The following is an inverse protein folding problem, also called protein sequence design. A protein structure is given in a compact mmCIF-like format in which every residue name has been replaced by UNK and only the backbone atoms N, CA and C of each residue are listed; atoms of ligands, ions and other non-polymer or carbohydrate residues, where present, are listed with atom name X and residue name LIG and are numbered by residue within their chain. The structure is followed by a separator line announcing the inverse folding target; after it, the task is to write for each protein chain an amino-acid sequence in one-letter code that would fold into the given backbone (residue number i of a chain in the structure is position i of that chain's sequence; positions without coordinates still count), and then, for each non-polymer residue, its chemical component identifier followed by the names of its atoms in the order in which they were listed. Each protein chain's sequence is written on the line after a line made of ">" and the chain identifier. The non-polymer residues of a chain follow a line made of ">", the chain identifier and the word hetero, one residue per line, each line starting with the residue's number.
data_IF_773057701784
#
_entry.id   IF_773057701784
#
_cell.length_a   1.000
_cell.length_b   1.000
_cell.length_c   1.000
_cell.angle_alpha   90.00
_cell.angle_beta   90.00
_cell.angle_gamma   90.00
#
_symmetry.space_group_name_H-M   'P 1'
#
loop_
_entity.id
_entity.type
_entity.pdbx_description
1 polymer ?
#
# COMPACT_ATOMS: atom_id res chain seq x y z
N UNK A 1 -19.63 29.92 0.13
CA UNK A 1 -20.69 29.01 0.95
C UNK A 1 -20.67 27.79 0.54
N UNK A 2 -19.58 26.87 0.96
CA UNK A 2 -19.52 25.30 0.95
C UNK A 2 -21.15 24.17 0.91
N UNK A 3 -21.54 24.79 2.16
CA UNK A 3 -22.37 24.77 3.24
C UNK A 3 -24.22 24.32 2.58
N UNK A 4 -24.19 25.56 1.19
CA UNK A 4 -25.32 25.41 1.38
C UNK A 4 -25.97 25.19 -0.02
N UNK A 5 -25.39 25.59 -1.14
CA UNK A 5 -25.48 25.14 -2.69
C UNK A 5 -25.07 23.53 -3.15
N UNK A 6 -23.94 23.55 -2.32
CA UNK A 6 -23.22 22.16 -2.91
C UNK A 6 -23.40 21.12 -2.07
N UNK A 7 -24.44 21.21 -1.42
CA UNK A 7 -24.02 19.72 -0.07
C UNK A 7 -25.40 18.60 -0.36
N UNK A 8 -25.99 18.89 -1.71
CA UNK A 8 -26.93 17.72 -2.63
C UNK A 8 -26.36 17.34 -3.71
N UNK A 9 -25.45 18.35 -4.30
CA UNK A 9 -24.72 18.10 -5.97
C UNK A 9 -23.73 17.24 -6.19
N UNK A 10 -23.73 16.37 -6.57
CA UNK A 10 -22.56 15.27 -6.69
C UNK A 10 -22.33 15.02 -8.15
N UNK A 11 -20.79 15.33 -8.67
CA UNK A 11 -20.47 15.32 -9.84
C UNK A 11 -20.97 13.49 -10.50
N UNK A 12 -21.10 13.57 -11.51
CA UNK A 12 -21.45 12.24 -12.39
C UNK A 12 -20.53 11.00 -12.01
N UNK A 13 -20.57 9.75 -11.76
CA UNK A 13 -19.83 8.58 -11.64
C UNK A 13 -19.24 8.47 -12.80
N UNK A 14 -18.05 8.56 -12.63
CA UNK A 14 -17.26 8.31 -14.07
C UNK A 14 -16.22 7.53 -13.84
N UNK A 15 -15.76 6.16 -14.34
CA UNK A 15 -14.65 5.44 -15.01
C UNK A 15 -13.54 6.56 -14.41
N UNK A 16 -12.26 6.88 -13.77
CA UNK A 16 -10.85 7.84 -13.94
C UNK A 16 -10.27 7.07 -15.21
N UNK A 17 -9.50 8.39 -15.57
CA UNK A 17 -8.32 7.99 -16.96
C UNK A 17 -7.67 6.45 -16.66
N UNK A 18 -7.27 5.42 -15.22
CA UNK A 18 -6.81 4.66 -15.35
C UNK A 18 -7.74 3.56 -14.73
N UNK A 19 -8.87 3.33 -14.69
CA UNK A 19 -9.60 2.70 -14.06
C UNK A 19 -9.35 1.22 -14.24
N UNK A 20 -8.82 1.27 -15.50
CA UNK A 20 -8.15 -0.96 -15.86
C UNK A 20 -7.25 -1.00 -15.68
N UNK A 21 -6.19 0.18 -15.46
CA UNK A 21 -5.10 0.38 -15.02
C UNK A 21 -4.53 -0.25 -13.37
N UNK A 22 -3.86 -1.34 -12.97
CA UNK A 22 -3.58 -1.58 -11.34
C UNK A 22 -2.25 -0.36 -10.98
N UNK A 23 -1.51 -0.09 -11.47
CA UNK A 23 -0.62 0.87 -11.48
C UNK A 23 -0.05 1.87 -12.89
N UNK A 24 -0.63 3.03 -13.09
CA UNK A 24 -0.17 3.40 -14.31
C UNK A 24 1.17 3.31 -14.40
N UNK A 25 1.68 3.21 -15.51
CA UNK A 25 3.29 2.98 -16.13
C UNK A 25 3.81 4.13 -16.11
N UNK A 26 2.90 5.17 -16.29
CA UNK A 26 3.76 6.63 -16.59
C UNK A 26 2.42 7.74 -16.30
N UNK A 27 2.75 8.63 -14.92
CA UNK A 27 1.80 9.67 -15.04
C UNK A 27 2.43 10.71 -15.75
N UNK A 28 1.62 11.40 -16.73
CA UNK A 28 2.29 12.85 -17.37
C UNK A 28 3.01 13.68 -16.74
N UNK A 29 4.39 13.76 -16.25
CA UNK A 29 5.02 15.38 -15.51
C UNK A 29 5.01 16.13 -17.02
N UNK A 30 5.04 17.44 -16.29
CA UNK A 30 5.49 18.98 -16.95
C UNK A 30 6.77 18.88 -17.39
N UNK A 31 7.31 19.52 -18.14
CA UNK A 31 8.58 19.85 -18.49
C UNK A 31 9.58 20.53 -17.32
N UNK A 32 9.15 21.28 -16.64
CA UNK A 32 10.11 21.90 -15.17
C UNK A 32 9.70 20.28 -13.88
N UNK A 33 8.71 19.62 -14.25
CA UNK A 33 8.89 18.50 -13.17
C UNK A 33 9.29 17.36 -13.43
N UNK A 34 9.89 17.07 -14.66
CA UNK A 34 10.46 15.57 -14.96
C UNK A 34 11.86 15.63 -14.02
N UNK A 35 12.50 16.76 -13.96
CA UNK A 35 13.86 16.40 -13.06
C UNK A 35 13.28 15.87 -11.57
N UNK A 36 11.93 15.77 -11.11
CA UNK A 36 11.51 14.89 -9.71
C UNK A 36 11.24 13.50 -9.85
N UNK A 37 10.63 13.41 -11.49
CA UNK A 37 11.08 11.75 -11.50
C UNK A 37 11.81 10.99 -10.94
N UNK A 38 10.80 10.35 -9.82
CA UNK A 38 11.88 9.40 -9.10
C UNK A 38 11.55 7.68 -9.29
N UNK A 39 12.10 6.56 -9.31
CA UNK A 39 11.29 4.84 -9.37
C UNK A 39 11.12 5.17 -7.97
N UNK A 40 10.73 4.09 -7.95
CA UNK A 40 10.35 3.44 -6.56
C UNK A 40 11.56 3.32 -5.79
N UNK A 41 11.89 3.71 -4.64
CA UNK A 41 13.29 3.22 -3.78
C UNK A 41 13.22 1.83 -3.81
N UNK A 42 14.04 1.60 -4.05
CA UNK A 42 14.67 -0.13 -3.60
C UNK A 42 14.83 0.15 -2.06
N UNK A 43 14.26 -1.34 -1.37
CA UNK A 43 14.62 -1.32 -0.25
C UNK A 43 15.92 -1.16 0.35
N UNK A 44 16.21 -0.72 1.30
CA UNK A 44 18.30 -0.34 1.55
C UNK A 44 18.19 -1.69 1.60
N UNK A 45 18.00 -3.05 1.74
CA UNK A 45 18.26 -4.24 1.70
C UNK A 45 18.05 -5.20 0.42
N UNK A 46 17.36 -4.61 -0.25
CA UNK A 46 17.42 -5.59 -1.59
C UNK A 46 18.72 -6.27 -1.93
N UNK A 47 19.52 -6.02 -2.04
CA UNK A 47 21.13 -6.74 -2.67
C UNK A 47 21.41 -7.39 -1.18
N UNK A 48 21.22 -7.16 -0.10
CA UNK A 48 21.22 -7.45 0.84
C UNK A 48 21.97 -9.44 1.07
N UNK A 49 22.99 -9.55 0.91
CA UNK A 49 23.20 -11.00 1.14
C UNK A 49 23.61 -11.58 2.29
N UNK A 50 22.84 -12.49 2.90
CA UNK A 50 23.23 -12.32 4.45
C UNK A 50 24.41 -13.89 4.00
N UNK A 51 25.46 -13.55 4.66
CA UNK A 51 26.43 -14.70 5.34
C UNK A 51 25.36 -16.65 5.54
N UNK A 52 26.30 -17.32 5.14
CA UNK A 52 26.04 -18.49 5.51
C UNK A 52 25.85 -18.62 7.59
N UNK A 53 26.66 -18.22 8.28
CA UNK A 53 26.87 -18.05 9.55
C UNK A 53 26.26 -17.32 10.24
N UNK A 54 24.97 -16.36 9.45
CA UNK A 54 24.31 -15.16 9.94
C UNK A 54 23.35 -16.16 9.38
N UNK A 55 22.60 -16.88 8.27
CA UNK A 55 21.45 -17.20 7.79
C UNK A 55 20.44 -18.29 8.84
N UNK A 56 21.01 -18.48 9.71
CA UNK A 56 19.91 -19.13 10.93
C UNK A 56 18.57 -19.00 10.56
N UNK A 57 17.99 -18.14 10.55
CA UNK A 57 16.69 -17.47 10.31
C UNK A 57 16.34 -16.98 9.35
N UNK A 58 17.40 -16.72 8.37
CA UNK A 58 16.99 -16.21 6.87
C UNK A 58 16.00 -17.28 5.89
N UNK A 59 15.87 -18.79 5.91
CA UNK A 59 15.52 -19.82 5.38
C UNK A 59 14.05 -19.97 6.28
N UNK A 60 14.32 -19.86 7.24
CA UNK A 60 12.58 -20.13 8.25
C UNK A 60 11.45 -20.14 7.12
N UNK A 61 11.35 -20.92 6.35
CA UNK A 61 10.02 -20.92 5.16
C UNK A 61 8.73 -21.22 6.35
N UNK A 62 8.24 -20.25 6.16
CA UNK A 62 6.64 -20.31 6.72
C UNK A 62 6.50 -21.25 6.58
N UNK A 63 6.30 -22.34 7.98
CA UNK A 63 5.97 -23.85 7.90
C UNK A 63 4.51 -23.19 8.49
N UNK A 64 3.24 -22.33 7.45
CA UNK A 64 2.53 -22.32 7.91
C UNK A 64 1.42 -23.45 8.52
N UNK A 65 1.78 -23.49 9.67
CA UNK A 65 1.51 -24.65 10.92
C UNK A 65 0.59 -23.58 11.98
N UNK A 66 1.02 -22.28 11.75
CA UNK A 66 0.24 -21.28 12.66
C UNK A 66 -1.25 -21.85 13.25
N UNK A 67 -1.46 -22.82 14.60
CA UNK A 67 -2.43 -23.66 15.08
C UNK A 67 -2.98 -22.14 15.61
N UNK A 68 -3.25 -20.87 15.44
CA UNK A 68 -3.68 -19.46 16.04
C UNK A 68 -4.83 -19.04 14.84
N UNK A 69 -6.38 -19.29 15.40
CA UNK A 69 -7.39 -18.80 14.97
C UNK A 69 -7.17 -17.39 14.54
N UNK A 70 -7.37 -16.83 13.01
CA UNK A 70 -7.13 -15.60 12.98
C UNK A 70 -8.51 -14.50 13.72
N UNK A 71 -9.21 -15.33 14.15
CA UNK A 71 -10.50 -14.83 14.52
C UNK A 71 -9.94 -13.62 16.02
N UNK A 72 -8.95 -14.54 17.16
CA UNK A 72 -8.61 -13.98 18.45
C UNK A 72 -7.86 -12.08 17.89
N UNK A 73 -7.43 -11.86 16.99
CA UNK A 73 -6.99 -10.69 16.84
C UNK A 73 -7.91 -9.94 16.24
N UNK A 74 -9.02 -10.06 15.37
CA UNK A 74 -10.34 -9.45 15.16
C UNK A 74 -10.72 -8.72 16.30
N UNK A 75 -10.92 -9.69 17.39
CA UNK A 75 -11.95 -8.92 18.81
C UNK A 75 -11.29 -7.71 19.38
N UNK A 76 -9.60 -7.91 19.34
CA UNK A 76 -8.91 -7.15 19.84
C UNK A 76 -9.05 -5.65 19.04
N UNK A 77 -9.03 -5.31 17.77
CA UNK A 77 -8.81 -4.14 17.16
C UNK A 77 -10.23 -3.92 17.40
N UNK A 78 -11.74 -4.80 16.91
CA UNK A 78 -12.89 -3.89 16.96
C UNK A 78 -13.54 -3.27 18.37
N UNK A 79 -12.40 -4.10 19.55
CA UNK A 79 -12.94 -3.01 20.65
C UNK A 79 -12.08 -1.81 20.89
N UNK A 80 -10.97 -1.87 20.50
CA UNK A 80 -10.04 -0.44 20.14
C UNK A 80 -11.00 0.94 19.18
N UNK A 81 -12.12 0.42 18.70
CA UNK A 81 -12.68 1.21 17.22
C UNK A 81 -13.83 1.71 18.07
N UNK A 82 -14.72 1.47 19.06
CA UNK A 82 -15.66 2.00 19.73
C UNK A 82 -15.42 2.84 20.52
N UNK A 83 -14.75 4.04 20.69
CA UNK A 83 -14.60 5.28 21.21
C UNK A 83 -14.71 6.50 20.44
#
# INVERSE_FOLDING_TARGET
>A
MIVDEMHEEHPELLKDQYWDEVVPRDLPYTVASEHYRKHEPKGSAEFFKVKESEALYANLTHHRKSVVPDDVYADYVSTIILF
#
